data_IF_495581050440
#
_entry.id   IF_495581050440
#
_cell.length_a   1.000
_cell.length_b   1.000
_cell.length_c   1.000
_cell.angle_alpha   90.00
_cell.angle_beta   90.00
_cell.angle_gamma   90.00
#
_symmetry.space_group_name_H-M   'P 1'
#
loop_
_entity.id
_entity.type
_entity.pdbx_description
1 polymer ?
#
# COMPACT_ATOMS: atom_id res chain seq x y z
N UNK A 1 9.37 -99.09 -5.08
CA UNK A 1 10.20 -98.74 -6.36
C UNK A 1 10.29 -97.09 -6.75
N UNK A 2 11.59 -96.19 -6.60
CA UNK A 2 12.28 -95.10 -7.09
C UNK A 2 11.58 -93.93 -6.22
N UNK A 3 12.27 -93.47 -5.54
CA UNK A 3 13.24 -92.21 -5.58
C UNK A 3 12.84 -91.24 -6.60
N UNK A 4 12.83 -89.71 -6.22
CA UNK A 4 13.85 -88.60 -5.75
C UNK A 4 12.99 -87.63 -5.62
N UNK A 5 13.33 -86.44 -4.39
CA UNK A 5 13.25 -85.01 -4.16
C UNK A 5 14.29 -84.08 -5.27
N UNK A 6 13.24 -83.59 -5.36
CA UNK A 6 13.98 -82.17 -6.15
C UNK A 6 13.79 -80.80 -5.40
N UNK A 7 15.08 -80.74 -5.01
CA UNK A 7 15.37 -79.00 -3.93
C UNK A 7 15.41 -78.36 -4.88
N UNK A 8 14.91 -77.24 -5.71
CA UNK A 8 15.30 -76.27 -6.41
C UNK A 8 15.42 -74.95 -5.36
N UNK A 9 16.69 -74.53 -5.23
CA UNK A 9 16.67 -73.47 -4.62
C UNK A 9 16.78 -72.12 -5.47
N UNK A 10 15.85 -71.40 -5.69
CA UNK A 10 15.79 -70.12 -6.20
C UNK A 10 16.82 -69.00 -5.29
N UNK A 11 18.02 -68.82 -6.52
CA UNK A 11 18.68 -67.93 -6.30
C UNK A 11 18.13 -66.91 -6.73
N UNK A 12 18.22 -66.01 -5.30
CA UNK A 12 17.48 -64.37 -5.16
C UNK A 12 18.63 -63.99 -5.92
N UNK A 13 18.36 -62.84 -6.84
CA UNK A 13 19.25 -61.39 -7.38
C UNK A 13 19.28 -60.51 -6.57
N UNK A 14 20.80 -60.23 -5.82
CA UNK A 14 21.14 -59.47 -5.42
C UNK A 14 21.09 -57.51 -6.14
N UNK A 15 20.95 -56.69 -5.28
CA UNK A 15 20.30 -55.84 -4.44
C UNK A 15 20.36 -54.78 -5.95
N UNK A 16 19.29 -54.35 -6.70
CA UNK A 16 19.16 -53.05 -7.59
C UNK A 16 18.94 -51.72 -6.52
N UNK A 17 20.64 -51.12 -6.44
CA UNK A 17 20.54 -49.75 -5.59
C UNK A 17 18.62 -48.80 -5.71
N UNK A 18 18.25 -49.34 -5.08
CA UNK A 18 17.04 -48.11 -4.65
C UNK A 18 17.28 -46.99 -4.27
N UNK A 19 18.84 -46.24 -4.24
CA UNK A 19 19.31 -44.85 -4.12
C UNK A 19 19.07 -43.65 -5.50
N UNK A 20 18.14 -43.85 -6.28
CA UNK A 20 18.11 -42.70 -7.46
C UNK A 20 16.81 -42.75 -8.19
N UNK A 21 15.79 -42.96 -7.04
CA UNK A 21 14.16 -42.04 -8.07
C UNK A 21 13.77 -41.40 -6.98
N UNK A 22 14.02 -40.88 -6.21
CA UNK A 22 13.11 -39.75 -5.10
C UNK A 22 13.91 -38.45 -4.98
N UNK A 23 14.60 -37.72 -6.19
CA UNK A 23 15.42 -36.83 -6.30
C UNK A 23 14.46 -36.16 -7.17
N UNK A 24 13.58 -36.02 -7.91
CA UNK A 24 12.62 -35.19 -8.79
C UNK A 24 11.37 -34.79 -8.37
N UNK A 25 11.23 -34.34 -7.10
CA UNK A 25 9.69 -34.06 -6.83
C UNK A 25 10.51 -32.57 -6.18
N UNK A 26 11.30 -31.48 -7.00
CA UNK A 26 11.73 -30.27 -6.46
C UNK A 26 10.96 -29.35 -7.66
N UNK A 27 10.10 -28.58 -6.37
CA UNK A 27 9.08 -27.07 -7.33
C UNK A 27 8.42 -27.19 -8.35
N UNK A 28 7.05 -27.70 -7.84
CA UNK A 28 6.14 -27.43 -9.21
C UNK A 28 5.27 -26.00 -7.77
N UNK A 29 6.14 -25.27 -7.42
CA UNK A 29 5.27 -23.99 -7.05
C UNK A 29 4.39 -23.52 -7.83
N UNK A 30 3.09 -23.20 -7.78
CA UNK A 30 2.54 -22.17 -8.42
C UNK A 30 2.84 -21.10 -8.56
N UNK A 31 3.84 -20.96 -9.34
CA UNK A 31 3.83 -19.38 -9.88
C UNK A 31 2.60 -18.71 -10.38
N UNK A 32 1.88 -17.94 -9.09
CA UNK A 32 0.63 -17.33 -9.53
C UNK A 32 1.27 -16.39 -10.80
N UNK A 33 1.13 -16.51 -11.85
CA UNK A 33 1.69 -15.93 -13.09
C UNK A 33 0.55 -14.74 -13.02
N UNK A 34 0.76 -13.68 -12.25
CA UNK A 34 0.11 -12.23 -12.43
C UNK A 34 0.00 -12.01 -14.15
N UNK A 35 -1.36 -12.12 -14.19
CA UNK A 35 -1.86 -11.57 -15.29
C UNK A 35 -1.12 -10.35 -16.59
N UNK A 36 -0.88 -10.46 -17.31
CA UNK A 36 -0.23 -8.33 -18.18
C UNK A 36 -1.23 -8.66 -18.96
N UNK A 37 -1.12 -7.25 -19.37
CA UNK A 37 -1.24 -6.38 -20.53
C UNK A 37 -0.44 -5.16 -21.09
N UNK A 38 0.51 -5.62 -22.37
CA UNK A 38 1.22 -4.58 -22.86
C UNK A 38 2.46 -4.63 -22.29
N UNK A 39 2.49 -5.45 -21.29
CA UNK A 39 3.61 -5.69 -20.37
C UNK A 39 3.73 -4.97 -19.39
N UNK A 40 2.36 -4.63 -18.90
CA UNK A 40 2.12 -3.79 -17.16
C UNK A 40 1.28 -4.93 -16.60
N UNK A 41 1.72 -4.93 -15.23
CA UNK A 41 0.33 -6.44 -14.88
C UNK A 41 -1.33 -6.21 -14.39
N UNK A 42 -1.79 -7.07 -15.11
CA UNK A 42 -3.41 -6.74 -14.98
C UNK A 42 -3.63 -7.65 -13.93
N UNK A 43 -4.95 -6.70 -13.42
CA UNK A 43 -6.27 -7.03 -12.53
C UNK A 43 -7.05 -7.43 -13.15
N UNK A 44 -8.23 -7.81 -12.63
CA UNK A 44 -10.06 -7.66 -13.32
C UNK A 44 -10.67 -6.90 -12.01
N UNK A 45 -11.98 -6.58 -12.55
CA UNK A 45 -12.91 -5.86 -11.76
C UNK A 45 -14.44 -6.13 -12.24
N UNK A 46 -15.10 -6.10 -11.43
CA UNK A 46 -16.81 -5.96 -12.49
C UNK A 46 -17.23 -4.83 -11.84
N UNK A 47 -16.93 -4.40 -10.47
CA UNK A 47 -17.10 -3.13 -9.92
C UNK A 47 -16.48 -1.91 -10.26
N UNK A 48 -16.55 -0.93 -10.33
CA UNK A 48 -16.11 -0.01 -10.66
C UNK A 48 -15.32 1.02 -9.36
N UNK A 49 -16.20 0.65 -7.92
CA UNK A 49 -15.42 0.82 -7.06
C UNK A 49 -14.89 -0.13 -6.46
N UNK A 50 -13.59 0.19 -5.47
CA UNK A 50 -12.48 -0.29 -5.79
C UNK A 50 -12.10 -0.08 -3.74
N UNK A 51 -11.31 -0.82 -2.94
CA UNK A 51 -11.03 -0.74 -2.14
C UNK A 51 -9.84 -0.87 -1.59
N UNK A 52 -9.48 0.46 -1.07
CA UNK A 52 -7.75 0.10 -0.67
C UNK A 52 -7.26 0.08 0.78
N UNK A 53 -6.34 -0.64 0.98
CA UNK A 53 -5.65 -0.28 2.10
C UNK A 53 -4.04 -0.16 2.08
N UNK A 54 -3.98 0.97 3.03
CA UNK A 54 -2.36 1.71 2.95
C UNK A 54 -1.89 1.06 4.56
N UNK A 55 -0.60 0.96 4.42
CA UNK A 55 -0.44 0.16 5.75
C UNK A 55 -1.30 -0.75 6.65
N UNK A 56 -1.74 -0.29 7.33
CA UNK A 56 -3.03 -0.62 8.66
C UNK A 56 -4.50 -0.28 8.05
N UNK A 57 -4.27 1.48 7.67
CA UNK A 57 -5.51 2.08 7.07
C UNK A 57 -6.62 1.50 5.97
N UNK A 58 -7.35 0.94 6.38
CA UNK A 58 -8.41 0.47 4.83
C UNK A 58 -9.84 1.61 4.41
N UNK A 59 -9.66 2.19 3.49
CA UNK A 59 -10.74 2.89 3.01
C UNK A 59 -11.49 1.90 1.58
N UNK A 60 -12.80 2.15 2.17
CA UNK A 60 -13.54 1.05 0.98
C UNK A 60 -14.61 1.91 0.40
N UNK A 61 -14.22 1.52 -0.99
CA UNK A 61 -14.82 2.04 -2.33
C UNK A 61 -15.18 3.67 -2.26
N UNK A 62 -13.89 4.25 -1.99
CA UNK A 62 -13.79 5.36 -2.08
C UNK A 62 -13.64 6.43 -3.85
N UNK A 63 -12.18 5.36 -4.33
CA UNK A 63 -12.16 5.20 -5.64
C UNK A 63 -12.65 4.26 -6.16
N UNK A 64 -12.67 5.18 -7.52
CA UNK A 64 -13.77 4.65 -8.39
C UNK A 64 -12.90 4.58 -9.79
N UNK A 65 -12.55 3.06 -10.84
CA UNK A 65 -12.00 3.27 -12.07
C UNK A 65 -13.09 3.64 -12.77
N UNK A 66 -12.58 5.00 -13.48
CA UNK A 66 -13.14 5.10 -14.57
C UNK A 66 -12.81 5.03 -16.22
N UNK A 67 -13.57 4.21 -16.75
CA UNK A 67 -12.82 4.31 -18.37
C UNK A 67 -12.72 5.06 -19.16
N UNK A 68 -13.44 6.78 -19.08
CA UNK A 68 -12.93 7.75 -19.98
C UNK A 68 -11.94 8.23 -19.43
N UNK A 69 -10.79 7.92 -18.54
CA UNK A 69 -9.49 8.75 -17.98
C UNK A 69 -8.87 8.05 -18.74
N UNK A 70 -7.98 8.88 -19.73
CA UNK A 70 -6.40 8.32 -20.07
C UNK A 70 -5.79 7.40 -19.04
N UNK A 71 -5.46 8.02 -18.11
CA UNK A 71 -5.13 7.28 -16.83
C UNK A 71 -6.20 7.41 -15.42
N UNK A 72 -6.04 6.66 -15.39
CA UNK A 72 -6.75 7.05 -13.35
C UNK A 72 -5.79 7.01 -12.26
N UNK A 73 -5.13 8.10 -12.63
CA UNK A 73 -4.09 8.28 -10.98
C UNK A 73 -4.66 8.46 -9.74
N UNK A 74 -4.19 8.13 -8.60
CA UNK A 74 -4.19 7.75 -7.37
C UNK A 74 -2.96 8.05 -6.66
N UNK A 75 -3.18 9.38 -6.14
CA UNK A 75 -2.07 9.73 -4.93
C UNK A 75 -2.27 9.25 -3.89
N UNK A 76 -0.77 8.40 -3.12
CA UNK A 76 -0.81 8.12 -1.81
C UNK A 76 0.11 9.07 -0.99
N UNK A 77 -0.40 9.56 0.10
CA UNK A 77 0.46 10.45 0.83
C UNK A 77 1.58 9.12 1.40
N UNK A 78 3.38 9.27 1.74
CA UNK A 78 3.91 8.15 2.34
C UNK A 78 4.27 9.03 3.36
N UNK A 79 4.13 8.77 4.48
CA UNK A 79 4.12 9.55 6.01
C UNK A 79 6.21 8.69 6.36
N UNK A 80 6.43 7.14 5.91
CA UNK A 80 7.42 6.76 5.93
C UNK A 80 8.76 7.09 4.68
N UNK A 81 8.99 6.04 4.67
CA UNK A 81 10.04 5.57 3.53
C UNK A 81 9.96 5.13 2.55
N UNK A 82 8.34 4.31 2.80
CA UNK A 82 7.64 3.46 1.90
C UNK A 82 6.52 3.22 2.43
N UNK A 83 5.15 3.11 1.85
CA UNK A 83 3.95 2.46 2.25
C UNK A 83 3.69 1.10 1.62
N UNK A 84 2.92 0.04 2.49
CA UNK A 84 2.42 -0.84 1.41
C UNK A 84 0.91 -0.65 0.88
N UNK A 85 0.64 -0.41 -0.14
CA UNK A 85 -0.69 0.08 -0.71
C UNK A 85 -0.85 -1.93 -1.28
N UNK A 86 -2.35 -2.05 -0.74
CA UNK A 86 -2.92 -3.35 -1.49
C UNK A 86 -4.40 -2.65 -2.45
N UNK A 87 -4.74 -3.01 -3.18
CA UNK A 87 -5.90 -2.45 -4.49
C UNK A 87 -6.89 -4.22 -4.35
N UNK A 88 -8.09 -3.55 -3.45
CA UNK A 88 -8.76 -5.35 -3.62
C UNK A 88 -9.55 -4.52 -4.92
N UNK A 89 -9.91 -5.51 -5.90
CA UNK A 89 -11.43 -5.56 -6.79
C UNK A 89 -12.19 -6.42 -6.29
N UNK A 90 -13.56 -6.59 -6.79
CA UNK A 90 -14.45 -7.70 -6.48
C UNK A 90 -13.97 -8.97 -7.29
N UNK A 91 -12.91 -8.91 -7.47
CA UNK A 91 -12.34 -9.99 -8.68
C UNK A 91 -11.16 -10.52 -8.28
N UNK A 92 -10.22 -9.48 -7.99
CA UNK A 92 -9.12 -10.07 -7.82
C UNK A 92 -7.96 -8.73 -6.70
N UNK A 93 -6.96 -8.76 -6.68
CA UNK A 93 -6.19 -8.02 -5.65
C UNK A 93 -4.19 -7.39 -6.30
N UNK A 94 -4.02 -6.83 -5.92
CA UNK A 94 -2.55 -6.06 -6.32
C UNK A 94 -2.30 -5.35 -5.07
N UNK A 95 -0.58 -5.77 -5.29
CA UNK A 95 -0.18 -5.21 -3.95
C UNK A 95 1.23 -4.13 -4.24
N UNK A 96 1.83 -3.10 -4.12
CA UNK A 96 3.04 -2.39 -4.20
C UNK A 96 3.35 -1.78 -3.40
N UNK A 97 5.05 -1.71 -2.97
CA UNK A 97 5.44 -0.70 -2.15
C UNK A 97 5.71 -0.09 -2.76
N UNK A 98 5.18 1.74 -1.91
CA UNK A 98 4.82 2.66 -2.95
C UNK A 98 5.61 3.64 -2.26
N UNK A 99 6.84 4.33 -2.85
CA UNK A 99 7.90 5.80 -2.46
C UNK A 99 7.29 6.91 -2.60
N UNK A 100 7.93 7.62 -1.98
CA UNK A 100 8.02 9.22 -2.69
C UNK A 100 8.09 9.54 -3.81
N UNK A 101 7.58 9.99 -4.78
CA UNK A 101 7.82 10.36 -6.16
C UNK A 101 7.91 9.29 -6.87
N UNK A 102 7.49 8.03 -6.50
CA UNK A 102 7.74 7.01 -7.32
C UNK A 102 6.05 6.32 -7.77
N UNK A 103 6.68 6.55 -9.35
CA UNK A 103 4.55 5.93 -9.89
C UNK A 103 5.08 4.58 -10.24
N UNK A 104 3.76 3.51 -10.10
CA UNK A 104 3.38 2.25 -10.19
C UNK A 104 2.47 2.12 -11.42
N UNK A 105 2.46 1.79 -12.37
CA UNK A 105 1.28 1.37 -13.38
C UNK A 105 1.13 -0.14 -13.55
N UNK A 106 -0.46 -0.37 -13.60
CA UNK A 106 -1.17 -1.37 -14.13
C UNK A 106 -2.45 -1.21 -14.50
N UNK A 107 -2.75 -2.00 -15.56
CA UNK A 107 -3.91 -2.28 -15.95
C UNK A 107 -5.09 -2.57 -15.27
N UNK A 108 -6.12 -2.37 -15.01
CA UNK A 108 -7.98 -3.27 -14.53
C UNK A 108 -8.02 -3.07 -15.83
N UNK A 109 -9.42 -4.76 -15.98
CA UNK A 109 -9.75 -5.28 -17.05
C UNK A 109 -11.09 -4.81 -16.43
N UNK A 110 -11.67 -3.81 -16.78
CA UNK A 110 -13.27 -3.50 -16.25
C UNK A 110 -14.51 -4.33 -16.59
N UNK A 111 -15.33 -5.21 -16.30
CA UNK A 111 -16.39 -5.88 -16.78
C UNK A 111 -15.93 -6.50 -18.31
N UNK A 112 -14.93 -6.93 -17.90
CA UNK A 112 -14.29 -7.81 -19.28
C UNK A 112 -14.24 -7.39 -20.24
N UNK A 113 -14.52 -5.54 -20.08
CA UNK A 113 -14.41 -5.34 -21.72
C UNK A 113 -13.74 -3.71 -21.43
N UNK A 114 -13.23 -2.96 -20.48
CA UNK A 114 -12.43 -1.88 -20.92
C UNK A 114 -11.06 -2.60 -20.06
N UNK A 115 -9.66 -1.89 -20.90
CA UNK A 115 -8.95 -2.09 -20.17
C UNK A 115 -8.53 -0.73 -19.94
N UNK A 116 -8.68 -0.43 -18.45
CA UNK A 116 -8.35 1.10 -17.86
C UNK A 116 -7.27 1.26 -17.39
N UNK A 117 -6.33 1.79 -17.39
CA UNK A 117 -4.86 2.27 -17.23
C UNK A 117 -4.80 2.86 -15.92
N UNK A 118 -3.81 2.36 -15.33
CA UNK A 118 -4.09 2.76 -13.35
C UNK A 118 -2.75 3.26 -13.37
N UNK A 119 -2.50 4.71 -12.45
CA UNK A 119 -1.58 4.77 -11.84
C UNK A 119 -1.51 4.98 -10.74
N UNK A 120 -0.80 4.43 -9.70
CA UNK A 120 -0.71 4.87 -8.69
C UNK A 120 1.11 5.65 -7.83
N UNK A 121 0.69 6.84 -7.43
CA UNK A 121 1.93 7.59 -7.11
C UNK A 121 2.37 8.28 -5.64
N UNK A 122 3.05 7.60 -5.32
CA UNK A 122 3.66 8.11 -3.50
C UNK A 122 3.82 9.69 -3.58
N UNK A 123 3.50 10.50 -3.01
CA UNK A 123 4.09 12.02 -2.89
C UNK A 123 4.04 11.84 -1.18
N UNK A 124 5.20 12.91 -0.85
CA UNK A 124 5.10 13.30 0.56
C UNK A 124 4.68 14.43 0.71
N UNK A 125 4.12 15.31 1.72
CA UNK A 125 3.42 16.23 2.24
C UNK A 125 4.15 16.85 3.30
N UNK A 126 5.08 17.95 2.44
CA UNK A 126 6.23 18.25 3.47
C UNK A 126 5.37 19.48 4.57
N UNK A 127 4.35 19.40 4.47
CA UNK A 127 2.94 20.54 5.11
C UNK A 127 3.20 20.26 6.71
N UNK A 128 3.43 18.87 7.14
CA UNK A 128 3.43 18.11 8.38
C UNK A 128 4.51 18.83 9.09
N UNK A 129 5.21 19.91 9.05
CA UNK A 129 5.77 20.68 9.42
C UNK A 129 5.77 22.17 8.88
N UNK A 130 4.40 22.69 8.51
CA UNK A 130 4.30 24.21 8.65
C UNK A 130 4.21 24.33 9.72
N UNK A 131 6.10 25.62 10.26
CA UNK A 131 6.38 26.16 11.10
C UNK A 131 5.30 27.54 11.18
N UNK A 132 4.18 27.65 10.12
CA UNK A 132 3.33 28.68 9.74
C UNK A 132 2.62 28.63 11.23
N UNK A 133 1.79 29.13 11.72
CA UNK A 133 1.33 30.05 13.00
C UNK A 133 0.10 29.26 12.69
N UNK A 134 -0.70 28.63 13.60
CA UNK A 134 -2.26 27.53 13.21
C UNK A 134 -2.93 28.67 13.00
N UNK A 135 -3.32 29.71 13.23
CA UNK A 135 -3.45 31.15 12.76
C UNK A 135 -2.58 31.87 12.37
N UNK A 136 -2.89 32.11 11.12
CA UNK A 136 -2.36 33.39 10.23
C UNK A 136 -3.70 33.99 9.85
N UNK A 137 -3.44 35.24 11.12
CA UNK A 137 -4.29 36.02 10.75
C UNK A 137 -3.82 37.69 11.03
N UNK A 138 -3.60 38.32 9.63
CA UNK A 138 -3.16 39.89 9.96
C UNK A 138 -4.16 40.73 10.41
N UNK A 139 -3.34 41.65 10.97
CA UNK A 139 -4.51 42.67 11.35
C UNK A 139 -5.30 43.21 9.90
N UNK A 140 -6.46 44.08 9.78
CA UNK A 140 -6.78 44.14 8.80
C UNK A 140 -6.31 45.65 8.68
N UNK A 141 -6.12 46.37 7.52
CA UNK A 141 -5.45 47.67 6.63
C UNK A 141 -6.31 48.47 6.91
N UNK A 142 -8.00 48.24 6.90
CA UNK A 142 -8.63 49.33 7.13
C UNK A 142 -8.60 49.77 8.26
N UNK A 143 -9.09 51.29 8.46
CA UNK A 143 -9.01 52.15 9.77
C UNK A 143 -10.30 51.77 11.06
N UNK A 144 -11.26 51.39 10.25
CA UNK A 144 -12.37 50.91 11.09
C UNK A 144 -12.54 49.14 11.62
N UNK A 145 -11.92 48.42 10.58
CA UNK A 145 -11.81 46.61 11.63
C UNK A 145 -9.89 46.81 12.16
N UNK A 146 -9.30 48.40 11.60
CA UNK A 146 -8.07 47.73 12.60
C UNK A 146 -8.13 48.87 14.11
N UNK A 147 -9.14 49.59 14.03
CA UNK A 147 -9.30 49.94 15.46
C UNK A 147 -10.13 49.05 16.41
N UNK A 148 -10.91 48.53 16.05
CA UNK A 148 -11.58 47.21 16.70
C UNK A 148 -10.82 45.88 16.47
N UNK A 149 -9.71 45.65 15.87
CA UNK A 149 -8.87 44.69 16.18
C UNK A 149 -7.86 44.86 17.28
N UNK A 150 -7.58 46.51 17.15
CA UNK A 150 -6.86 46.70 18.83
C UNK A 150 -7.77 46.81 19.72
N UNK A 151 -8.94 47.88 20.19
CA UNK A 151 -9.80 47.28 21.12
C UNK A 151 -10.11 45.73 21.68
N UNK A 152 -10.13 45.53 20.70
CA UNK A 152 -10.64 43.82 21.18
C UNK A 152 -9.42 42.89 21.52
N UNK A 153 -8.10 43.44 21.21
CA UNK A 153 -6.85 42.72 21.74
C UNK A 153 -6.60 41.24 20.75
N UNK A 154 -7.15 41.69 19.46
CA UNK A 154 -7.43 40.26 18.75
C UNK A 154 -5.79 39.83 18.39
N UNK A 155 -5.06 40.68 18.47
CA UNK A 155 -3.02 40.20 18.02
C UNK A 155 -2.92 39.21 19.68
N UNK A 156 -3.17 39.45 20.46
CA UNK A 156 -3.11 38.59 21.88
C UNK A 156 -3.88 37.32 22.00
N UNK A 157 -5.31 37.26 21.17
CA UNK A 157 -6.24 36.14 20.97
C UNK A 157 -5.26 35.06 20.28
N UNK A 158 -5.04 35.77 18.97
CA UNK A 158 -4.34 35.00 17.94
C UNK A 158 -3.08 34.40 18.21
N UNK A 159 -2.20 35.11 18.93
CA UNK A 159 -0.79 34.43 19.96
C UNK A 159 -0.71 33.86 20.66
N UNK A 160 -1.84 33.94 21.74
CA UNK A 160 -2.28 32.85 22.74
C UNK A 160 -2.77 31.52 21.64
N UNK A 161 -3.67 31.81 21.18
CA UNK A 161 -4.05 30.20 20.18
C UNK A 161 -2.86 29.54 19.68
N UNK A 162 -1.90 30.38 19.07
CA UNK A 162 -0.78 29.42 18.39
C UNK A 162 0.09 29.05 19.46
N UNK A 163 0.17 29.41 20.77
CA UNK A 163 1.32 29.41 21.43
C UNK A 163 0.85 27.99 21.99
N UNK A 164 -0.97 27.83 22.30
CA UNK A 164 -1.51 26.21 22.58
C UNK A 164 -1.28 25.75 21.67
N UNK A 165 -1.32 25.53 20.41
CA UNK A 165 -1.09 24.95 19.62
C UNK A 165 0.19 24.30 18.99
N UNK A 166 1.39 25.12 19.83
CA UNK A 166 2.32 25.21 19.53
C UNK A 166 2.88 23.85 20.91
N UNK A 167 2.24 23.94 21.57
CA UNK A 167 2.53 23.11 23.07
C UNK A 167 1.83 21.82 22.48
N UNK A 168 0.66 21.89 22.50
CA UNK A 168 0.10 20.77 21.90
C UNK A 168 0.65 19.78 21.37
N UNK A 169 1.17 20.43 19.93
CA UNK A 169 2.55 19.69 19.28
C UNK A 169 3.23 18.97 19.59
N UNK A 170 3.35 20.20 19.90
CA UNK A 170 5.15 19.54 20.60
C UNK A 170 4.83 18.48 21.84
N UNK A 171 3.53 17.83 22.46
CA UNK A 171 3.45 16.96 23.68
C UNK A 171 2.91 15.85 22.81
N UNK A 172 2.15 15.94 21.55
CA UNK A 172 2.34 14.78 20.37
C UNK A 172 3.20 14.15 19.65
N UNK A 173 4.08 15.15 19.51
CA UNK A 173 5.41 14.60 19.46
C UNK A 173 6.34 14.11 20.06
N UNK A 174 6.36 14.17 21.02
CA UNK A 174 6.97 13.63 22.24
C UNK A 174 6.60 12.33 22.43
N UNK A 175 5.03 11.98 22.36
CA UNK A 175 4.25 11.20 22.71
C UNK A 175 4.56 10.44 21.29
N UNK A 176 4.66 10.65 20.37
CA UNK A 176 4.65 9.62 18.77
C UNK A 176 6.67 9.00 19.16
N UNK A 177 7.68 10.01 19.46
CA UNK A 177 8.89 9.64 19.49
C UNK A 177 9.23 8.47 20.70
N UNK A 178 8.46 8.51 21.79
CA UNK A 178 8.35 7.59 22.32
C UNK A 178 8.20 6.20 21.91
N UNK A 179 6.51 6.32 21.54
CA UNK A 179 5.64 5.24 20.95
C UNK A 179 6.41 4.51 19.65
N UNK A 180 7.37 5.32 19.02
CA UNK A 180 7.93 4.56 17.70
C UNK A 180 9.56 3.99 18.10
N UNK A 181 10.08 4.05 19.38
CA UNK A 181 11.35 3.56 20.43
C UNK A 181 12.28 3.98 18.99
N UNK A 182 12.31 5.63 18.54
CA UNK A 182 13.36 5.97 18.31
C UNK A 182 13.75 7.11 19.63
N UNK A 183 14.54 6.55 20.47
CA UNK A 183 15.72 6.93 21.44
C UNK A 183 17.23 6.72 21.29
#
# INVERSE_FOLDING_TARGET
MILLPFHRSVKLPKPLKAGALLLFIVVATPSFAQSSYKGLPLIKANSSKVNLRVGEAQVNGLWTIKPEYKVNSLGIEVLGQKEKLVIYTDVDSIAYEVRPDQAKQFYVLLNNRHYVLTEVKGFRNESTQSNDKFLNVEKPKSKTFGSLWEKHHVDDVVNGINDYADKASGAFKWVKDKVSGKD
#
